data_IF_285312700441
#
_entry.id   IF_285312700441
#
_cell.length_a   1.000
_cell.length_b   1.000
_cell.length_c   1.000
_cell.angle_alpha   90.00
_cell.angle_beta   90.00
_cell.angle_gamma   90.00
#
_symmetry.space_group_name_H-M   'P 1'
#
loop_
_entity.id
_entity.type
_entity.pdbx_description
1 polymer ?
#
# COMPACT_ATOMS: atom_id res chain seq x y z
N UNK A 1 5.60 -7.97 10.28
CA UNK A 1 5.91 -6.84 11.30
C UNK A 1 6.56 -6.14 9.83
N UNK A 2 5.64 -4.98 9.96
CA UNK A 2 5.95 -3.88 8.92
C UNK A 2 7.65 -3.49 9.02
N UNK A 3 8.47 -2.96 8.06
CA UNK A 3 10.19 -2.64 8.39
C UNK A 3 10.01 -1.68 7.18
N UNK A 4 11.38 -0.71 7.32
CA UNK A 4 11.78 -0.03 6.03
C UNK A 4 12.41 -0.37 5.54
N UNK A 5 13.55 -0.27 4.40
CA UNK A 5 14.44 -0.63 3.73
C UNK A 5 15.81 -0.69 4.81
N UNK A 6 15.76 0.03 5.73
CA UNK A 6 17.01 0.19 6.88
C UNK A 6 16.42 -1.46 8.03
N UNK A 7 15.40 -1.61 7.97
CA UNK A 7 15.22 -2.48 9.44
C UNK A 7 14.23 -2.18 9.91
N UNK A 8 14.27 -0.58 9.85
CA UNK A 8 13.48 0.05 11.20
C UNK A 8 11.82 0.05 11.15
N UNK A 9 11.16 -0.54 12.62
CA UNK A 9 9.61 -0.80 12.15
C UNK A 9 9.14 0.09 12.27
N UNK A 10 7.92 -0.38 11.78
CA UNK A 10 7.01 0.89 11.58
C UNK A 10 5.42 0.68 12.84
N UNK A 11 5.62 1.34 13.14
CA UNK A 11 3.99 1.40 14.25
C UNK A 11 3.19 1.81 13.71
N UNK A 12 2.44 0.56 14.01
CA UNK A 12 0.53 0.31 13.35
C UNK A 12 0.07 -0.12 14.32
N UNK A 13 -0.90 1.26 14.99
CA UNK A 13 -1.77 0.79 15.92
C UNK A 13 -3.17 0.27 15.07
N UNK A 14 -3.47 0.33 13.93
CA UNK A 14 -4.70 -0.39 13.64
C UNK A 14 -4.49 -1.50 12.43
N UNK A 15 -4.94 -2.51 12.23
CA UNK A 15 -4.61 -3.44 11.64
C UNK A 15 -6.28 -4.14 11.57
N UNK A 16 -6.38 -4.46 10.28
CA UNK A 16 -6.09 -4.70 9.00
C UNK A 16 -5.74 -3.35 8.25
N UNK A 17 -4.40 -3.66 7.73
CA UNK A 17 -3.79 -2.53 7.16
C UNK A 17 -3.29 -2.86 5.95
N UNK A 18 -3.45 -1.94 4.68
CA UNK A 18 -2.93 -2.19 3.17
C UNK A 18 -1.71 -1.86 2.77
N UNK A 19 -1.00 -1.97 2.21
CA UNK A 19 -0.17 -1.43 1.44
C UNK A 19 -0.15 -0.85 0.25
N UNK A 20 -0.09 0.65 0.15
CA UNK A 20 -0.61 1.36 -1.50
C UNK A 20 0.37 0.91 -2.63
N UNK A 21 0.02 0.02 -3.32
CA UNK A 21 0.39 -0.36 -4.64
C UNK A 21 0.41 1.33 -6.03
N UNK A 22 -0.77 2.11 -5.56
CA UNK A 22 -1.11 2.77 -7.02
C UNK A 22 -0.32 4.30 -6.87
N UNK A 23 0.51 4.35 -6.01
CA UNK A 23 1.53 5.40 -6.24
C UNK A 23 0.34 6.54 -5.64
N UNK A 24 -0.70 7.19 -5.63
CA UNK A 24 -1.27 8.54 -5.16
C UNK A 24 -2.23 8.29 -3.71
N UNK A 25 -1.45 7.56 -2.45
CA UNK A 25 -1.49 7.45 -1.32
C UNK A 25 -0.89 8.50 -0.64
N UNK A 26 -1.53 9.63 0.06
CA UNK A 26 -0.96 10.43 0.78
C UNK A 26 -0.47 10.15 2.36
N UNK A 27 -0.94 8.94 2.11
CA UNK A 27 -0.50 8.00 3.95
C UNK A 27 0.39 7.16 3.57
N UNK A 28 1.25 7.10 2.49
CA UNK A 28 2.42 6.39 2.68
C UNK A 28 3.00 5.92 3.07
N UNK A 29 3.26 4.81 3.54
CA UNK A 29 2.93 3.49 2.52
C UNK A 29 1.64 3.12 2.45
N UNK A 30 1.00 3.02 3.20
CA UNK A 30 -0.20 2.98 3.18
C UNK A 30 -1.44 3.26 2.20
N UNK A 31 -2.24 2.38 1.94
CA UNK A 31 -3.31 2.51 1.62
C UNK A 31 -4.68 3.82 1.93
N UNK A 32 -4.92 4.35 1.29
CA UNK A 32 -6.09 5.97 1.66
C UNK A 32 -7.52 5.54 1.12
N UNK A 33 -7.24 4.62 -0.31
CA UNK A 33 -8.49 4.64 -1.08
C UNK A 33 -8.09 5.69 -2.30
N UNK A 34 -7.36 6.29 -2.49
CA UNK A 34 -6.59 7.52 -3.57
C UNK A 34 -6.40 6.52 -4.91
N UNK A 35 -6.77 4.80 -4.72
CA UNK A 35 -6.29 4.06 -6.31
C UNK A 35 -7.98 3.97 -6.92
N UNK A 36 -8.88 4.29 -5.85
CA UNK A 36 -10.57 4.90 -6.04
C UNK A 36 -10.85 5.61 -7.21
N UNK A 37 -9.97 6.74 -6.85
CA UNK A 37 -9.86 7.85 -7.70
C UNK A 37 -9.46 8.05 -8.61
N UNK A 38 -7.98 8.06 -8.84
CA UNK A 38 -7.25 7.78 -10.00
C UNK A 38 -7.63 6.30 -10.90
N UNK A 39 -8.53 5.81 -10.74
CA UNK A 39 -9.13 4.42 -11.46
C UNK A 39 -7.47 3.65 -11.61
N UNK A 40 -7.03 3.37 -10.68
CA UNK A 40 -6.41 2.51 -10.92
C UNK A 40 -6.68 1.05 -10.64
N UNK A 41 -6.38 0.46 -11.46
CA UNK A 41 -6.46 -1.15 -11.65
C UNK A 41 -5.09 -1.83 -11.88
N UNK A 42 -4.97 -3.01 -10.97
CA UNK A 42 -3.96 -3.85 -10.69
C UNK A 42 -4.80 -4.43 -12.29
N UNK A 43 -4.21 -5.35 -13.52
CA UNK A 43 -4.89 -6.02 -13.93
C UNK A 43 -3.53 -6.81 -14.13
N UNK A 44 -3.94 -8.18 -13.13
CA UNK A 44 -3.10 -8.98 -13.67
C UNK A 44 -2.68 -9.65 -14.42
N UNK A 45 -1.75 -9.72 -15.06
CA UNK A 45 -1.82 -10.83 -16.05
C UNK A 45 -1.99 -12.19 -15.38
N UNK A 46 -2.40 -13.28 -15.09
CA UNK A 46 -2.20 -14.34 -14.67
C UNK A 46 -1.51 -14.85 -15.53
N UNK A 47 -0.05 -14.95 -15.56
CA UNK A 47 1.24 -15.82 -16.10
C UNK A 47 2.33 -16.40 -14.81
N UNK A 48 1.66 -17.89 -15.16
CA UNK A 48 2.67 -18.42 -14.63
C UNK A 48 3.14 -19.64 -13.88
#
# INVERSE_FOLDING_TARGET
>A
MVVDSEGRPYSIDRRPFVLCRCGASEARPFCDGSHRRIGFTSKEPASE
#
